data_IF_979140798154
#
_entry.id   IF_979140798154
#
_cell.length_a   1.000
_cell.length_b   1.000
_cell.length_c   1.000
_cell.angle_alpha   90.00
_cell.angle_beta   90.00
_cell.angle_gamma   90.00
#
_symmetry.space_group_name_H-M   'P 1'
#
loop_
_entity.id
_entity.type
_entity.pdbx_description
1 polymer ?
#
# COMPACT_ATOMS: atom_id res chain seq x y z
N UNK A 1 -15.00 -21.25 5.64
CA UNK A 1 -13.39 -21.01 4.80
C UNK A 1 -12.28 -21.33 5.79
N UNK A 2 -11.79 -21.66 5.44
CA UNK A 2 -10.03 -22.29 5.93
C UNK A 2 -9.39 -20.84 6.50
N UNK A 3 -8.81 -20.24 8.04
CA UNK A 3 -7.84 -19.88 8.03
C UNK A 3 -6.89 -19.23 7.64
N UNK A 4 -6.36 -20.09 6.45
CA UNK A 4 -5.21 -20.22 5.39
C UNK A 4 -5.82 -19.51 4.31
N UNK A 5 -6.86 -19.97 3.39
CA UNK A 5 -7.58 -19.04 2.37
C UNK A 5 -8.07 -17.81 2.92
N UNK A 6 -8.46 -17.43 4.09
CA UNK A 6 -8.89 -15.87 4.22
C UNK A 6 -7.24 -15.10 4.36
N UNK A 7 -6.52 -15.67 4.74
CA UNK A 7 -5.02 -15.28 4.83
C UNK A 7 -4.52 -14.84 3.48
N UNK A 8 -4.76 -16.05 2.78
CA UNK A 8 -3.94 -15.92 1.05
C UNK A 8 -4.84 -14.69 0.10
N UNK A 9 -6.41 -14.50 0.67
CA UNK A 9 -7.39 -13.39 0.31
C UNK A 9 -7.05 -12.14 0.55
N UNK A 10 -6.90 -12.09 2.35
CA UNK A 10 -6.33 -10.68 2.67
C UNK A 10 -4.89 -10.51 2.34
N UNK A 11 -3.84 -10.98 2.01
CA UNK A 11 -2.71 -10.85 1.49
C UNK A 11 -2.58 -10.31 0.46
N UNK A 12 -3.51 -11.10 -0.85
CA UNK A 12 -3.80 -10.83 -2.35
C UNK A 12 -4.47 -9.01 -2.01
N UNK A 13 -5.91 -8.52 -1.20
CA UNK A 13 -6.56 -7.18 -1.12
C UNK A 13 -4.95 -6.25 -0.64
N UNK A 14 -4.33 -6.40 0.46
CA UNK A 14 -3.15 -6.02 0.69
C UNK A 14 -2.39 -5.49 -0.14
N UNK A 15 -1.79 -6.23 -1.45
CA UNK A 15 -0.83 -6.23 -1.86
C UNK A 15 -1.65 -5.32 -3.53
N UNK A 16 -2.54 -5.41 -3.62
CA UNK A 16 -3.59 -4.86 -4.65
C UNK A 16 -3.48 -3.00 -3.90
N UNK A 17 -3.92 -3.07 -2.83
CA UNK A 17 -4.20 -1.39 -1.86
C UNK A 17 -2.43 -1.00 -2.33
N UNK A 18 -1.53 -1.65 -1.98
CA UNK A 18 0.09 -1.52 -1.89
C UNK A 18 0.24 -0.65 -3.59
N UNK A 19 -0.40 -1.35 -4.55
CA UNK A 19 0.01 -1.27 -5.75
C UNK A 19 -0.95 0.17 -6.52
N UNK A 20 -1.88 -0.13 -5.79
CA UNK A 20 -3.06 1.54 -6.00
C UNK A 20 -2.54 2.53 -5.29
N UNK A 21 -1.66 2.30 -4.02
CA UNK A 21 -1.19 3.44 -3.06
C UNK A 21 -0.08 4.10 -4.33
N UNK A 22 0.82 2.75 -4.67
CA UNK A 22 2.23 3.42 -5.52
C UNK A 22 1.83 4.39 -6.59
N UNK A 23 0.61 3.23 -7.23
CA UNK A 23 0.52 4.22 -8.52
C UNK A 23 -0.38 5.78 -8.54
N UNK A 24 -1.01 6.05 -7.11
CA UNK A 24 -1.63 7.34 -7.06
C UNK A 24 -0.42 7.78 -6.89
N UNK A 25 0.42 7.79 -5.90
CA UNK A 25 1.69 8.56 -5.39
C UNK A 25 2.77 8.71 -6.66
N UNK A 26 2.40 7.62 -7.67
CA UNK A 26 3.76 8.27 -8.79
C UNK A 26 3.07 9.73 -9.95
N UNK A 27 1.69 9.77 -9.75
CA UNK A 27 0.77 10.42 -10.50
C UNK A 27 1.61 12.08 -10.23
N UNK A 28 1.46 12.44 -9.12
CA UNK A 28 1.72 14.08 -8.96
C UNK A 28 3.02 14.06 -8.48
N UNK A 29 4.32 12.95 -8.36
CA UNK A 29 5.53 12.90 -7.89
C UNK A 29 6.30 12.55 -9.74
N UNK A 30 5.89 12.96 -10.66
CA UNK A 30 6.83 12.72 -11.89
C UNK A 30 7.10 11.60 -12.32
N UNK A 31 5.99 10.88 -11.98
CA UNK A 31 6.09 9.31 -12.28
C UNK A 31 6.96 8.45 -11.57
N UNK A 32 7.85 9.08 -10.71
CA UNK A 32 9.38 8.67 -9.87
C UNK A 32 9.30 7.53 -8.80
N UNK A 33 9.30 6.55 -9.26
CA UNK A 33 8.27 5.26 -8.01
C UNK A 33 9.55 5.58 -6.40
N UNK A 34 11.03 6.24 -6.39
CA UNK A 34 11.83 6.20 -4.98
C UNK A 34 10.98 7.86 -4.58
N UNK A 35 11.14 8.47 -5.40
CA UNK A 35 10.44 9.66 -4.96
C UNK A 35 8.81 9.94 -4.85
N UNK A 36 8.06 9.22 -4.58
CA UNK A 36 6.66 9.04 -4.56
C UNK A 36 6.77 8.45 -3.37
N UNK A 37 7.24 6.87 -2.80
CA UNK A 37 7.65 6.46 -1.81
C UNK A 37 8.51 7.08 -0.55
N UNK A 38 9.65 8.32 -0.99
CA UNK A 38 10.34 8.96 -0.22
C UNK A 38 9.30 10.23 0.25
N UNK A 39 8.01 10.83 -0.57
CA UNK A 39 6.88 11.81 -0.31
C UNK A 39 6.38 11.52 0.94
N UNK A 40 6.21 9.89 0.56
CA UNK A 40 4.81 9.38 1.12
C UNK A 40 5.33 9.50 2.27
N UNK A 41 6.60 8.63 2.51
CA UNK A 41 7.08 8.69 3.98
C UNK A 41 7.28 9.72 5.04
N UNK A 42 7.77 10.87 4.10
CA UNK A 42 8.21 12.12 4.70
C UNK A 42 6.77 12.57 5.41
N UNK A 43 5.61 12.73 4.33
CA UNK A 43 3.94 12.87 5.04
C UNK A 43 3.79 11.92 6.25
N UNK A 44 3.64 10.61 6.58
CA UNK A 44 3.59 9.56 7.29
C UNK A 44 4.34 10.31 8.32
N UNK A 45 5.64 10.65 8.18
CA UNK A 45 6.16 10.75 9.80
C UNK A 45 6.14 12.36 10.26
N UNK A 46 5.76 13.12 9.31
CA UNK A 46 5.16 14.58 9.94
C UNK A 46 3.98 14.67 10.64
N UNK A 47 3.14 13.94 10.43
CA UNK A 47 1.51 13.65 10.98
C UNK A 47 1.72 12.77 12.47
N UNK A 48 2.75 11.40 12.69
CA UNK A 48 3.12 10.62 13.24
C UNK A 48 2.83 10.49 14.58
N UNK A 49 3.91 12.14 15.46
CA UNK A 49 3.47 12.56 16.60
C UNK A 49 1.91 12.83 16.80
N UNK A 50 1.08 13.46 16.35
CA UNK A 50 -0.61 13.36 16.55
C UNK A 50 -1.19 12.59 17.10
N UNK A 51 -0.59 11.41 16.81
CA UNK A 51 -1.23 9.92 17.42
C UNK A 51 -0.69 9.73 18.84
N UNK A 52 0.62 9.98 19.54
CA UNK A 52 1.17 9.57 20.67
C UNK A 52 0.48 10.37 21.60
N UNK A 53 0.06 11.86 20.94
CA UNK A 53 -0.40 12.59 21.99
C UNK A 53 -1.90 13.15 22.38
N UNK A 54 -2.73 12.14 21.62
CA UNK A 54 -4.09 12.12 22.29
C UNK A 54 -4.43 13.58 21.53
N UNK A 55 -4.12 14.00 20.96
CA UNK A 55 -4.42 14.82 19.81
C UNK A 55 -5.61 14.30 18.78
N UNK A 56 -5.71 13.14 19.45
CA UNK A 56 -7.21 12.47 18.12
C UNK A 56 -8.18 12.88 18.82
N UNK A 57 -8.34 13.51 19.96
CA UNK A 57 -9.70 14.20 20.24
C UNK A 57 -10.07 15.80 20.33
N UNK A 58 -9.35 16.13 19.00
CA UNK A 58 -9.45 17.36 18.87
C UNK A 58 -9.92 16.99 17.18
N UNK A 59 -11.18 17.80 17.27
CA UNK A 59 -12.01 17.01 15.65
C UNK A 59 -11.41 17.95 14.89
N UNK A 60 -10.85 19.39 14.77
CA UNK A 60 -9.70 19.90 14.09
C UNK A 60 -8.44 19.59 13.26
N UNK A 61 -8.34 18.28 13.84
CA UNK A 61 -6.66 17.58 13.87
C UNK A 61 -7.25 16.78 13.22
N UNK A 62 -8.17 15.83 13.28
CA UNK A 62 -9.13 14.57 12.67
C UNK A 62 -8.72 15.26 11.30
N UNK A 63 -9.25 16.18 10.71
CA UNK A 63 -9.10 16.70 9.65
C UNK A 63 -8.18 16.11 8.69
N UNK A 64 -7.41 15.87 8.82
CA UNK A 64 -5.86 14.97 7.93
C UNK A 64 -5.00 15.72 7.42
N UNK A 65 -5.19 17.29 7.63
CA UNK A 65 -4.58 18.27 7.13
C UNK A 65 -3.66 19.08 8.70
N UNK A 66 -2.82 18.36 8.89
CA UNK A 66 -2.31 18.88 10.43
C UNK A 66 -1.62 20.12 10.09
N UNK A 67 -1.75 21.29 10.63
CA UNK A 67 -1.66 22.84 10.56
C UNK A 67 0.06 22.21 10.36
N UNK A 68 0.97 23.48 9.67
CA UNK A 68 2.33 23.40 9.92
C UNK A 68 2.76 23.20 10.74
N UNK A 69 2.40 24.14 12.17
CA UNK A 69 2.92 24.01 13.02
C UNK A 69 2.99 22.52 14.10
N UNK A 70 2.18 21.86 13.55
CA UNK A 70 1.84 20.55 14.45
C UNK A 70 2.72 19.52 13.80
N UNK A 71 3.50 19.76 12.42
CA UNK A 71 3.88 18.71 11.76
C UNK A 71 5.44 18.62 12.28
N UNK A 72 5.82 17.01 12.28
CA UNK A 72 7.28 16.82 13.15
C UNK A 72 7.93 16.75 11.75
N UNK A 73 9.42 17.48 11.51
CA UNK A 73 10.16 17.32 11.04
C UNK A 73 10.89 15.94 10.47
N UNK A 74 10.87 15.57 9.72
CA UNK A 74 11.55 13.91 9.63
C UNK A 74 13.12 13.83 8.58
N UNK A 75 14.40 13.58 9.05
CA UNK A 75 15.75 13.54 8.57
C UNK A 75 15.83 12.46 7.30
N UNK A 76 16.52 12.55 6.38
CA UNK A 76 16.64 11.40 5.28
C UNK A 76 16.91 10.15 5.58
N UNK A 77 17.99 10.25 6.82
CA UNK A 77 18.18 8.56 7.10
C UNK A 77 17.65 8.26 7.78
N UNK A 78 16.23 8.54 8.58
CA UNK A 78 15.32 7.89 9.10
C UNK A 78 14.57 7.36 7.72
N UNK A 79 13.89 7.94 6.94
CA UNK A 79 13.05 7.75 5.80
C UNK A 79 13.85 6.60 5.14
N UNK A 80 15.26 6.88 4.97
CA UNK A 80 15.91 6.14 3.94
C UNK A 80 16.06 4.41 4.48
N UNK A 81 16.16 4.79 5.75
CA UNK A 81 16.58 3.25 6.43
C UNK A 81 14.93 2.68 6.57
N UNK A 82 13.70 3.60 7.00
CA UNK A 82 12.43 2.72 7.10
C UNK A 82 12.06 2.30 5.65
N UNK A 83 12.35 2.63 4.51
CA UNK A 83 12.30 2.17 3.48
C UNK A 83 13.29 1.53 2.49
N UNK A 84 14.37 1.82 3.25
CA UNK A 84 15.17 0.58 2.43
C UNK A 84 16.11 1.58 1.60
N UNK A 85 16.36 2.70 1.07
CA UNK A 85 16.82 3.15 0.15
C UNK A 85 18.16 3.56 0.32
N UNK A 86 18.92 3.50 -0.68
CA UNK A 86 20.48 3.80 0.14
C UNK A 86 20.60 5.28 0.16
N UNK A 87 21.32 5.55 1.34
CA UNK A 87 21.08 7.07 1.95
C UNK A 87 21.10 7.83 1.21
N UNK A 88 22.08 7.78 -0.26
CA UNK A 88 23.10 8.88 -0.81
C UNK A 88 21.55 9.29 -1.20
N UNK A 89 21.39 8.29 -2.19
CA UNK A 89 19.73 7.99 -3.25
C UNK A 89 19.22 8.69 -2.46
N UNK A 90 17.99 8.68 -0.93
CA UNK A 90 16.95 9.45 -0.46
C UNK A 90 17.34 10.62 -0.65
N UNK A 91 18.86 10.77 -0.23
CA UNK A 91 19.02 12.36 0.17
C UNK A 91 19.21 13.14 -1.24
N UNK A 92 19.38 12.69 -2.78
CA UNK A 92 19.27 13.35 -3.54
C UNK A 92 17.90 13.72 -3.90
N UNK A 93 17.20 12.46 -4.01
CA UNK A 93 15.92 12.46 -4.44
C UNK A 93 14.97 13.77 -3.72
N UNK A 94 14.95 13.61 -1.94
CA UNK A 94 14.18 14.81 -1.32
C UNK A 94 15.06 16.08 -1.41
N UNK A 95 16.56 16.20 -1.90
CA UNK A 95 16.59 17.69 -2.26
C UNK A 95 16.30 18.22 -3.32
N UNK A 96 16.08 17.27 -4.75
CA UNK A 96 15.15 17.06 -5.64
C UNK A 96 13.60 17.98 -5.19
N UNK A 97 13.13 17.08 -4.61
CA UNK A 97 11.65 17.17 -4.49
C UNK A 97 11.61 18.78 -3.43
N UNK A 98 12.99 19.12 -2.72
CA UNK A 98 12.63 20.38 -2.29
C UNK A 98 12.85 21.45 -3.26
N UNK A 99 13.92 21.10 -4.15
CA UNK A 99 13.66 21.94 -5.71
C UNK A 99 12.66 22.85 -5.92
N UNK A 100 12.20 21.62 -6.28
CA UNK A 100 10.64 21.46 -7.07
C UNK A 100 9.41 22.08 -6.35
N UNK A 101 10.08 22.34 -5.12
CA UNK A 101 8.95 23.02 -4.24
C UNK A 101 7.88 22.06 -3.50
N UNK A 102 7.76 20.23 -3.53
CA UNK A 102 7.35 19.79 -2.92
C UNK A 102 7.36 19.71 -1.47
N UNK A 103 8.92 19.33 -1.10
CA UNK A 103 9.34 19.69 0.00
C UNK A 103 9.79 20.62 1.01
N UNK A 104 9.47 21.27 1.73
CA UNK A 104 10.62 22.29 2.79
C UNK A 104 11.68 21.65 3.74
N UNK A 105 13.13 22.06 3.41
CA UNK A 105 13.78 21.77 3.91
C UNK A 105 13.76 22.77 5.30
N UNK A 106 13.61 22.48 6.61
CA UNK A 106 13.76 23.25 8.03
C UNK A 106 14.77 22.55 8.40
N UNK A 107 15.05 23.15 9.70
CA UNK A 107 16.31 23.05 10.35
C UNK A 107 15.96 21.18 10.78
N UNK A 108 15.15 20.62 11.66
CA UNK A 108 14.15 19.38 11.75
C UNK A 108 14.51 18.48 10.59
N UNK A 109 14.33 18.63 9.67
CA UNK A 109 14.63 18.30 8.17
C UNK A 109 13.70 18.43 7.38
N UNK A 110 12.72 17.45 6.51
CA UNK A 110 11.94 17.73 5.64
C UNK A 110 10.56 17.75 6.12
N UNK A 111 9.85 18.64 5.41
CA UNK A 111 8.06 18.79 5.96
C UNK A 111 7.15 19.18 4.24
N UNK A 112 6.17 18.59 4.36
CA UNK A 112 5.52 18.12 3.07
C UNK A 112 5.32 19.70 3.13
N UNK A 113 5.26 20.38 1.78
CA UNK A 113 4.85 22.03 1.77
C UNK A 113 3.82 22.46 1.52
N UNK A 114 3.12 23.43 2.34
CA UNK A 114 1.56 23.34 2.50
C UNK A 114 0.55 23.63 1.21
N UNK A 115 1.14 24.08 0.66
CA UNK A 115 0.62 24.66 -1.25
C UNK A 115 0.52 23.27 -1.62
N UNK A 116 1.63 22.24 -1.64
CA UNK A 116 1.22 21.24 -2.68
C UNK A 116 -0.18 20.21 -1.85
N UNK A 117 -0.40 19.94 -0.76
CA UNK A 117 -1.54 19.51 -0.35
C UNK A 117 -3.04 20.37 -0.38
N UNK A 118 -3.01 21.75 -1.36
CA UNK A 118 -4.04 22.40 -1.61
C UNK A 118 -4.16 21.97 -3.33
N UNK A 119 -2.66 21.70 -4.14
CA UNK A 119 -2.74 21.75 -5.19
C UNK A 119 -3.70 20.15 -6.19
N UNK A 120 -3.93 20.48 -7.55
CA UNK A 120 -5.23 19.87 -8.09
C UNK A 120 -4.23 18.21 -8.02
N UNK A 121 -3.10 18.01 -8.84
CA UNK A 121 -2.70 16.77 -8.91
C UNK A 121 -2.51 16.39 -7.36
N UNK A 122 -2.24 16.71 -6.29
CA UNK A 122 -2.27 16.03 -5.33
C UNK A 122 -3.75 15.28 -4.78
N UNK A 123 -4.40 16.38 -4.66
CA UNK A 123 -6.41 15.88 -4.67
C UNK A 123 -6.59 15.03 -5.09
N UNK A 124 -6.23 14.99 -6.25
CA UNK A 124 -6.78 13.57 -7.37
C UNK A 124 -5.95 12.29 -7.18
N UNK A 125 -4.79 12.57 -6.50
CA UNK A 125 -4.16 10.94 -6.16
C UNK A 125 -4.96 10.86 -5.13
N UNK A 126 -4.89 11.73 -3.76
CA UNK A 126 -5.53 11.39 -2.91
C UNK A 126 -7.43 10.66 -2.64
N UNK A 127 -8.09 11.11 -3.77
CA UNK A 127 -9.06 10.42 -4.66
C UNK A 127 -9.22 9.37 -4.71
N UNK A 128 -7.87 9.17 -5.66
CA UNK A 128 -7.56 8.08 -6.27
C UNK A 128 -7.54 6.65 -5.22
N UNK A 129 -6.38 7.24 -4.04
CA UNK A 129 -6.58 6.43 -3.03
C UNK A 129 -7.39 6.25 -2.44
N UNK A 130 -8.50 7.27 -2.01
CA UNK A 130 -9.53 7.03 -1.35
C UNK A 130 -10.24 5.56 -1.72
N UNK A 131 -10.92 5.67 -3.02
CA UNK A 131 -11.46 4.89 -3.94
C UNK A 131 -10.85 3.40 -3.61
N UNK A 132 -9.26 3.65 -3.59
CA UNK A 132 -8.76 1.77 -3.44
C UNK A 132 -9.32 1.87 -2.07
N UNK A 133 -9.01 2.84 -0.93
CA UNK A 133 -9.72 2.38 0.46
C UNK A 133 -10.31 1.93 0.55
N UNK A 134 -11.87 2.24 0.17
CA UNK A 134 -13.13 1.65 -0.48
C UNK A 134 -13.20 0.55 -0.62
N UNK A 135 -12.55 0.30 -1.70
CA UNK A 135 -12.70 -1.27 -2.45
C UNK A 135 -11.37 -2.19 -1.76
N UNK A 136 -10.60 -1.45 -1.35
CA UNK A 136 -9.92 -2.68 0.15
C UNK A 136 -10.68 -3.17 1.25
N UNK A 137 -11.94 -1.74 2.15
CA UNK A 137 -12.79 -2.34 2.99
C UNK A 137 -13.86 -2.94 2.45
N UNK A 138 -14.22 -2.90 1.28
CA UNK A 138 -15.18 -3.76 0.60
C UNK A 138 -15.12 -5.09 0.51
N UNK A 139 -13.57 -5.14 -0.36
CA UNK A 139 -13.23 -6.74 0.08
C UNK A 139 -12.91 -7.70 0.93
N UNK A 140 -12.76 -6.54 2.41
CA UNK A 140 -12.38 -7.43 3.69
C UNK A 140 -13.68 -7.50 4.19
N UNK A 141 -14.85 -6.89 3.98
CA UNK A 141 -16.48 -6.82 4.53
C UNK A 141 -16.77 -8.24 3.09
N UNK A 142 -16.79 -8.01 1.87
CA UNK A 142 -16.95 -9.82 1.23
C UNK A 142 -16.25 -10.83 1.61
N UNK A 143 -15.13 -10.79 2.52
CA UNK A 143 -14.66 -12.11 3.15
C UNK A 143 -15.24 -12.07 4.69
N UNK A 144 -15.88 -11.40 5.34
CA UNK A 144 -15.68 -11.36 6.92
C UNK A 144 -14.32 -11.39 7.31
N UNK A 145 -13.70 -10.84 7.07
CA UNK A 145 -11.93 -10.90 7.31
C UNK A 145 -11.86 -9.60 8.23
N UNK A 146 -10.79 -9.90 9.49
CA UNK A 146 -9.64 -9.25 10.10
C UNK A 146 -10.95 -8.31 10.72
N UNK A 147 -11.95 -8.67 11.08
CA UNK A 147 -12.88 -7.79 12.04
C UNK A 147 -13.95 -6.97 11.10
N UNK A 148 -13.56 -6.95 9.94
CA UNK A 148 -14.61 -6.12 8.91
C UNK A 148 -15.45 -7.45 8.73
N UNK A 149 -16.69 -7.03 9.07
CA UNK A 149 -18.35 -7.62 8.28
C UNK A 149 -18.96 -7.64 6.99
N UNK A 150 -19.94 -8.11 6.85
CA UNK A 150 -20.41 -7.94 5.66
C UNK A 150 -21.51 -7.05 6.08
N UNK A 151 -21.66 -6.02 4.51
CA UNK A 151 -22.32 -5.16 5.16
C UNK A 151 -21.24 -3.22 5.40
N UNK A 152 -20.41 -3.51 6.23
CA UNK A 152 -19.71 -2.45 6.65
C UNK A 152 -19.42 -1.78 5.24
N UNK A 153 -19.10 -0.32 5.25
CA UNK A 153 -18.80 0.12 4.31
C UNK A 153 -17.95 1.77 4.95
N UNK A 154 -16.99 2.12 3.97
CA UNK A 154 -16.41 3.20 4.16
C UNK A 154 -17.55 4.26 4.35
N UNK A 155 -17.34 5.23 5.73
CA UNK A 155 -17.95 6.61 5.36
C UNK A 155 -17.78 7.29 4.35
N UNK A 156 -18.71 7.69 3.31
CA UNK A 156 -18.46 8.72 2.33
C UNK A 156 -17.00 9.69 2.87
N UNK A 157 -16.03 9.52 1.94
CA UNK A 157 -15.05 10.54 2.76
C UNK A 157 -15.44 11.60 2.27
N UNK A 158 -16.05 12.43 3.64
CA UNK A 158 -15.77 13.86 3.54
C UNK A 158 -14.71 14.19 4.70
N UNK A 159 -14.11 15.64 4.37
CA UNK A 159 -13.18 16.11 5.14
C UNK A 159 -14.19 16.43 6.62
N UNK A 160 -13.43 15.93 7.77
CA UNK A 160 -12.14 15.40 8.47
C UNK A 160 -11.81 13.99 8.39
N UNK A 161 -12.96 12.99 8.27
CA UNK A 161 -12.43 11.48 8.06
C UNK A 161 -11.85 11.11 7.04
N UNK A 162 -11.85 11.91 5.86
CA UNK A 162 -11.22 11.37 4.35
C UNK A 162 -9.39 11.09 5.01
N UNK A 163 -9.29 12.20 5.28
CA UNK A 163 -7.70 12.84 5.85
C UNK A 163 -7.08 12.04 6.87
N UNK A 164 -7.97 11.50 7.79
CA UNK A 164 -7.41 10.42 8.77
C UNK A 164 -7.78 8.76 7.97
N UNK A 165 -8.36 8.54 7.06
CA UNK A 165 -8.30 7.10 6.81
C UNK A 165 -7.08 7.60 5.63
N UNK A 166 -7.00 8.52 5.17
CA UNK A 166 -5.83 8.11 3.95
C UNK A 166 -4.32 8.28 5.15
N UNK A 167 -4.29 8.74 6.19
CA UNK A 167 -3.25 8.79 6.83
C UNK A 167 -2.82 7.55 7.63
N UNK A 168 -4.01 6.45 8.19
CA UNK A 168 -4.06 5.21 8.94
C UNK A 168 -3.51 4.20 7.75
N UNK A 169 -4.08 4.35 6.34
CA UNK A 169 -3.67 3.68 5.04
C UNK A 169 -2.75 3.45 4.63
N UNK A 170 -2.10 4.94 4.67
CA UNK A 170 -0.97 5.16 4.19
C UNK A 170 0.44 4.32 5.26
N UNK A 171 0.26 4.65 6.34
CA UNK A 171 0.97 3.77 7.21
C UNK A 171 0.92 2.31 7.23
N UNK A 172 -0.14 1.71 7.47
CA UNK A 172 -0.37 0.56 6.88
C UNK A 172 0.39 -0.06 5.93
N UNK A 173 0.36 0.13 4.78
CA UNK A 173 0.69 0.40 3.05
C UNK A 173 2.06 0.52 3.85
N UNK A 174 2.86 1.47 3.92
CA UNK A 174 4.23 1.80 4.01
C UNK A 174 4.65 0.46 5.15
N UNK A 175 3.82 -0.01 5.96
CA UNK A 175 4.70 -1.30 6.84
C UNK A 175 4.24 -2.55 5.81
N UNK A 176 3.08 -2.52 5.18
CA UNK A 176 3.54 -3.19 4.17
C UNK A 176 4.53 -3.54 3.18
N UNK A 177 5.01 -2.40 2.80
CA UNK A 177 6.67 -2.75 1.93
C UNK A 177 7.50 -2.94 2.56
N UNK A 178 7.61 -2.59 3.82
CA UNK A 178 8.38 -3.15 4.71
C UNK A 178 8.67 -4.55 4.59
N UNK A 179 7.59 -5.09 5.20
CA UNK A 179 7.12 -6.33 4.72
C UNK A 179 7.50 -7.11 4.33
N UNK A 180 6.80 -6.44 2.60
CA UNK A 180 7.51 -6.92 2.02
C UNK A 180 9.07 -7.41 1.49
N UNK A 181 9.58 -6.35 1.90
CA UNK A 181 11.00 -6.78 1.69
C UNK A 181 11.71 -7.65 2.28
N UNK A 182 11.16 -8.10 3.58
CA UNK A 182 11.66 -9.30 4.03
C UNK A 182 11.57 -10.98 3.58
N UNK A 183 10.88 -10.89 2.26
CA UNK A 183 10.64 -11.99 1.06
C UNK A 183 12.02 -11.84 0.52
N UNK A 184 13.34 -11.24 0.38
CA UNK A 184 14.42 -10.73 -0.02
C UNK A 184 15.22 -9.45 0.38
N UNK A 185 15.61 -9.44 0.97
CA UNK A 185 16.33 -8.08 1.67
C UNK A 185 17.61 -7.98 1.04
N UNK A 186 18.38 -8.78 -0.17
CA UNK A 186 19.03 -8.11 -0.82
C UNK A 186 18.55 -7.69 -2.10
N UNK A 187 17.75 -7.62 -2.40
CA UNK A 187 17.11 -6.82 -3.78
C UNK A 187 16.23 -5.39 -3.86
N UNK A 188 16.55 -4.73 -4.78
CA UNK A 188 16.48 -3.53 -4.62
C UNK A 188 14.95 -3.66 -4.56
N UNK A 189 14.33 -2.00 -3.75
CA UNK A 189 12.86 -1.55 -4.11
C UNK A 189 12.62 -1.36 -5.20
N UNK A 190 12.94 -0.99 -6.27
CA UNK A 190 12.25 -1.24 -7.54
C UNK A 190 11.61 -2.45 -7.83
N UNK A 191 12.78 -3.65 -7.43
CA UNK A 191 12.97 -5.13 -7.86
C UNK A 191 11.84 -5.99 -7.00
N UNK A 192 11.37 -5.41 -5.70
CA UNK A 192 10.39 -5.55 -4.47
C UNK A 192 9.13 -4.84 -5.48
N UNK A 193 9.09 -3.91 -5.97
CA UNK A 193 7.73 -3.39 -6.96
C UNK A 193 7.45 -4.18 -8.04
N UNK A 194 8.05 -4.39 -8.69
CA UNK A 194 8.30 -5.62 -9.84
C UNK A 194 7.61 -6.96 -9.37
N UNK A 195 8.19 -7.31 -8.33
CA UNK A 195 8.02 -8.46 -7.66
C UNK A 195 6.55 -8.35 -6.99
N UNK A 196 5.90 -7.81 -6.76
CA UNK A 196 4.62 -7.15 -6.14
C UNK A 196 3.51 -7.29 -6.73
N UNK A 197 4.29 -6.80 -8.35
CA UNK A 197 3.21 -6.70 -9.39
C UNK A 197 2.91 -8.15 -9.76
N UNK A 198 4.28 -8.60 -10.10
CA UNK A 198 3.85 -10.07 -10.49
C UNK A 198 3.31 -11.21 -9.66
N UNK A 199 3.71 -11.01 -8.38
CA UNK A 199 2.56 -11.66 -7.87
C UNK A 199 1.05 -11.56 -7.21
N UNK A 200 0.62 -9.95 -7.64
CA UNK A 200 -0.87 -9.77 -7.99
C UNK A 200 -1.34 -9.93 -9.14
N UNK A 201 -0.37 -10.14 -10.38
CA UNK A 201 -1.26 -10.37 -11.63
C UNK A 201 -1.39 -11.98 -12.17
N UNK A 202 -0.42 -13.10 -11.28
CA UNK A 202 -0.19 -14.14 -10.87
C UNK A 202 -0.94 -14.50 -10.31
N UNK A 203 -2.09 -14.07 -9.19
CA UNK A 203 -2.14 -14.71 -8.19
C UNK A 203 -1.84 -15.31 -7.11
N UNK A 204 -0.40 -15.17 -7.08
CA UNK A 204 0.43 -16.17 -6.52
C UNK A 204 -0.11 -16.37 -4.87
N UNK A 205 -0.68 -15.24 -4.06
CA UNK A 205 -1.20 -15.35 -3.00
C UNK A 205 -1.94 -16.43 -2.57
N UNK A 206 -3.01 -16.63 -4.11
CA UNK A 206 -3.87 -17.36 -3.62
C UNK A 206 -3.79 -18.77 -3.84
N UNK A 207 -2.96 -19.30 -4.64
CA UNK A 207 -2.43 -20.47 -4.96
C UNK A 207 -1.07 -20.98 -3.51
N UNK A 208 -0.87 -20.55 -3.08
CA UNK A 208 0.08 -20.82 -2.16
C UNK A 208 -0.82 -22.30 -0.69
N UNK A 209 -1.88 -21.64 -0.75
CA UNK A 209 -2.35 -22.70 0.11
C UNK A 209 -3.83 -23.34 -0.25
N UNK A 210 -3.52 -23.24 -1.62
CA UNK A 210 -4.80 -24.13 -2.44
C UNK A 210 -4.63 -24.19 -4.15
N UNK A 211 -5.74 -25.19 -4.31
CA UNK A 211 -5.93 -24.69 -6.00
C UNK A 211 -6.30 -23.30 -6.45
N UNK A 212 -5.60 -22.95 -7.49
CA UNK A 212 -6.25 -21.59 -8.12
C UNK A 212 -7.72 -21.44 -7.84
N UNK A 213 -8.11 -20.53 -6.78
CA UNK A 213 -9.86 -20.20 -6.71
C UNK A 213 -10.04 -18.98 -6.20
N UNK A 214 -11.02 -18.17 -6.46
CA UNK A 214 -11.04 -16.35 -5.92
C UNK A 214 -11.91 -16.71 -4.72
N UNK A 215 -12.68 -17.98 -4.78
CA UNK A 215 -13.83 -17.89 -3.75
C UNK A 215 -14.68 -16.45 -3.76
N UNK A 216 -14.82 -16.25 -2.65
CA UNK A 216 -15.52 -15.08 -2.40
C UNK A 216 -14.87 -13.59 -2.58
N UNK A 217 -13.62 -13.63 -3.39
CA UNK A 217 -13.04 -12.74 -4.17
C UNK A 217 -13.83 -12.66 -5.54
N UNK A 218 -14.35 -14.08 -5.98
CA UNK A 218 -14.74 -14.16 -7.28
C UNK A 218 -15.47 -12.66 -8.10
N UNK A 219 -16.15 -11.87 -7.46
CA UNK A 219 -15.96 -10.52 -8.06
C UNK A 219 -15.32 -9.50 -8.63
N UNK A 220 -14.28 -9.93 -7.87
CA UNK A 220 -12.76 -9.12 -8.03
C UNK A 220 -12.31 -9.71 -9.50
N UNK A 221 -12.60 -10.50 -9.95
CA UNK A 221 -11.92 -11.09 -10.96
C UNK A 221 -10.06 -11.25 -10.76
N UNK A 222 -10.09 -11.87 -10.06
CA UNK A 222 -8.60 -12.55 -9.30
C UNK A 222 -7.83 -12.98 -10.62
N UNK A 223 -6.85 -12.32 -11.22
CA UNK A 223 -6.29 -12.86 -12.39
C UNK A 223 -4.69 -14.56 -11.74
N UNK A 224 -4.99 -15.44 -12.49
CA UNK A 224 -4.62 -16.63 -11.85
C UNK A 224 -3.64 -16.99 -13.13
N UNK A 225 -2.50 -17.13 -12.98
CA UNK A 225 -1.17 -18.34 -13.74
C UNK A 225 -0.37 -17.19 -14.66
N UNK A 226 0.53 -17.44 -15.22
CA UNK A 226 1.86 -17.34 -15.72
C UNK A 226 1.32 -15.68 -16.69
N UNK A 227 2.37 -14.16 -16.54
CA UNK A 227 2.29 -12.91 -17.24
C UNK A 227 3.15 -13.20 -17.89
N UNK A 228 3.28 -11.91 -18.99
CA UNK A 228 4.31 -11.77 -19.87
C UNK A 228 5.30 -10.64 -19.53
N UNK A 229 5.63 -9.90 -19.67
CA UNK A 229 7.12 -8.96 -19.38
C UNK A 229 6.24 -7.41 -19.37
N UNK A 230 5.54 -8.10 -21.08
CA UNK A 230 4.37 -6.65 -21.08
C UNK A 230 3.48 -6.05 -20.46
N UNK A 231 2.65 -7.21 -20.19
CA UNK A 231 1.67 -7.25 -18.91
C UNK A 231 1.92 -6.42 -17.66
N UNK A 232 3.10 -6.88 -17.15
CA UNK A 232 4.15 -6.26 -15.89
C UNK A 232 4.38 -5.15 -15.96
N UNK A 233 4.91 -4.70 -17.36
CA UNK A 233 5.05 -3.13 -17.55
C UNK A 233 4.33 -2.35 -18.41
N UNK A 234 3.18 -2.87 -18.42
CA UNK A 234 2.01 -1.72 -19.06
C UNK A 234 1.38 -1.54 -17.32
N UNK A 235 1.32 -2.24 -16.62
CA UNK A 235 0.51 -2.48 -15.24
C UNK A 235 1.37 -1.61 -14.28
N UNK A 236 2.75 -1.46 -13.75
CA UNK A 236 3.34 -0.98 -13.63
C UNK A 236 4.00 0.53 -14.06
N UNK A 237 3.41 0.49 -14.99
CA UNK A 237 3.46 1.66 -16.02
C UNK A 237 5.79 2.27 -15.77
N UNK A 238 6.32 0.76 -16.07
CA UNK A 238 7.63 0.96 -16.58
C UNK A 238 7.56 0.66 -17.81
N UNK A 239 8.93 1.16 -18.70
CA UNK A 239 9.50 0.58 -19.26
C UNK A 239 9.85 -1.02 -19.53
N UNK A 240 9.59 -1.45 -20.32
CA UNK A 240 9.26 -2.88 -20.55
C UNK A 240 10.81 -3.87 -20.18
N UNK A 241 12.11 -2.81 -20.81
CA UNK A 241 13.29 -3.45 -20.67
C UNK A 241 14.22 -2.93 -19.68
N UNK A 242 13.24 -2.30 -18.92
CA UNK A 242 13.97 -2.18 -17.24
C UNK A 242 12.55 -3.33 -16.46
N UNK A 243 11.48 -2.86 -16.77
CA UNK A 243 11.17 -4.91 -16.16
C UNK A 243 11.56 -5.86 -16.52
N UNK A 244 11.94 -6.02 -17.45
CA UNK A 244 12.81 -7.36 -17.69
C UNK A 244 13.86 -7.59 -17.43
N UNK A 245 14.73 -6.29 -16.84
CA UNK A 245 15.76 -6.41 -16.53
C UNK A 245 15.69 -6.92 -15.08
N UNK A 246 14.72 -6.47 -14.10
CA UNK A 246 14.33 -6.89 -12.73
C UNK A 246 13.63 -8.38 -12.72
N UNK A 247 12.99 -8.61 -13.10
CA UNK A 247 12.26 -10.08 -13.68
C UNK A 247 13.50 -11.14 -13.88
N UNK A 248 14.47 -10.74 -14.50
CA UNK A 248 15.86 -11.49 -14.70
C UNK A 248 16.56 -11.46 -13.00
N UNK A 249 16.46 -10.43 -12.72
CA UNK A 249 17.35 -10.45 -11.59
C UNK A 249 16.72 -11.53 -10.55
N UNK A 250 15.31 -11.07 -10.49
CA UNK A 250 14.27 -12.27 -9.62
C UNK A 250 14.44 -13.51 -9.94
N UNK A 251 14.29 -14.15 -11.27
CA UNK A 251 14.42 -15.52 -12.16
C UNK A 251 16.44 -16.07 -11.25
N UNK A 252 17.03 -15.00 -11.03
CA UNK A 252 18.45 -15.43 -10.85
C UNK A 252 18.61 -15.79 -9.42
N UNK A 253 17.69 -14.81 -8.88
CA UNK A 253 17.37 -15.07 -7.35
C UNK A 253 16.32 -15.83 -6.66
N UNK A 254 15.82 -16.81 -7.80
CA UNK A 254 14.70 -18.14 -7.51
C UNK A 254 13.65 -17.94 -6.92
N UNK A 255 13.04 -16.38 -7.23
CA UNK A 255 11.55 -15.96 -6.70
C UNK A 255 11.13 -16.27 -7.87
N UNK A 256 11.11 -16.40 -8.60
CA UNK A 256 10.17 -16.21 -10.34
C UNK A 256 11.26 -17.19 -11.03
N UNK A 257 9.73 -17.76 -11.62
CA UNK A 257 10.31 -19.14 -13.02
C UNK A 257 9.72 -18.95 -14.11
N UNK A 258 10.10 -19.21 -15.17
CA UNK A 258 9.97 -19.17 -16.55
C UNK A 258 8.82 -20.21 -16.86
N UNK A 259 7.21 -19.82 -17.25
CA UNK A 259 6.55 -20.93 -17.54
C UNK A 259 5.82 -20.49 -19.30
N UNK A 260 6.32 -21.56 -20.26
CA UNK A 260 5.85 -21.47 -21.23
C UNK A 260 6.47 -19.75 -22.15
N UNK A 261 7.61 -19.34 -21.73
CA UNK A 261 7.73 -17.85 -22.30
C UNK A 261 6.98 -16.64 -21.55
N UNK A 262 6.23 -16.48 -20.51
CA UNK A 262 5.83 -16.11 -19.44
C UNK A 262 6.48 -16.26 -18.27
N UNK A 263 6.07 -15.47 -16.99
CA UNK A 263 6.87 -15.30 -15.81
C UNK A 263 5.89 -15.88 -14.95
N UNK A 264 5.98 -16.55 -13.79
CA UNK A 264 5.57 -16.42 -12.61
C UNK A 264 6.10 -16.89 -11.31
N UNK A 265 5.47 -16.46 -10.13
CA UNK A 265 6.42 -17.39 -8.82
C UNK A 265 6.65 -18.57 -8.86
N UNK A 266 7.68 -18.11 -7.90
CA UNK A 266 8.63 -19.86 -7.81
C UNK A 266 7.66 -20.90 -6.63
N UNK A 267 6.75 -21.14 -6.93
CA UNK A 267 5.89 -21.71 -5.75
C UNK A 267 6.38 -23.25 -5.67
N UNK A 268 6.91 -23.71 -6.76
CA UNK A 268 7.20 -25.09 -5.83
C UNK A 268 8.86 -25.19 -5.06
N UNK A 269 9.45 -23.84 -5.23
CA UNK A 269 10.19 -23.17 -3.59
C UNK A 269 9.61 -23.48 -2.62
N UNK A 270 10.05 -24.31 -1.53
CA UNK A 270 9.55 -24.44 -0.02
C UNK A 270 9.97 -23.52 0.78
N UNK A 271 10.88 -22.43 0.93
CA UNK A 271 11.61 -21.81 1.09
C UNK A 271 11.02 -20.09 1.01
N UNK A 272 10.83 -19.67 -0.62
CA UNK A 272 10.17 -18.90 -1.00
C UNK A 272 8.67 -18.99 -0.29
N UNK A 273 8.03 -20.17 -0.31
CA UNK A 273 6.62 -20.26 0.32
C UNK A 273 6.08 -20.46 1.89
N UNK A 274 7.85 -20.63 2.31
CA UNK A 274 7.71 -20.26 3.57
C UNK A 274 7.77 -18.53 4.31
N UNK A 275 8.38 -17.91 3.03
CA UNK A 275 8.75 -16.91 3.41
C UNK A 275 7.61 -16.13 2.94
N UNK A 276 6.30 -16.61 1.72
CA UNK A 276 5.43 -16.06 1.45
C UNK A 276 4.34 -16.11 2.55
N UNK A 277 4.25 -17.01 3.49
CA UNK A 277 3.21 -17.53 4.21
C UNK A 277 3.51 -16.81 5.43
N UNK A 278 4.86 -16.42 6.36
CA UNK A 278 5.37 -15.34 6.52
C UNK A 278 4.65 -13.97 6.43
N UNK A 279 4.86 -13.80 5.40
CA UNK A 279 4.42 -12.32 4.95
C UNK A 279 2.77 -12.44 4.98
N UNK A 280 1.79 -12.95 4.93
CA UNK A 280 0.64 -13.22 4.72
C UNK A 280 0.17 -13.42 6.26
N UNK A 281 0.81 -14.18 7.32
CA UNK A 281 0.34 -13.90 8.45
C UNK A 281 0.96 -12.71 8.97
N UNK A 282 1.87 -11.52 9.11
CA UNK A 282 2.13 -10.29 9.43
C UNK A 282 1.20 -9.40 8.62
N UNK A 283 0.49 -9.71 7.41
CA UNK A 283 -0.14 -8.68 6.63
C UNK A 283 -1.75 -9.01 7.51
N UNK A 284 -2.41 -9.97 7.81
CA UNK A 284 -3.14 -10.56 8.45
C UNK A 284 -3.24 -9.58 9.90
N UNK A 285 -2.22 -10.06 10.25
CA UNK A 285 -2.22 -8.83 11.91
C UNK A 285 -2.12 -7.85 11.64
N UNK A 286 -1.45 -6.69 10.53
CA UNK A 286 -1.42 -5.52 10.39
C UNK A 286 -3.06 -5.44 10.18
N UNK A 287 -3.88 -5.97 8.98
CA UNK A 287 -4.95 -5.62 8.72
C UNK A 287 -5.75 -5.49 9.67
N UNK A 288 -6.09 -7.02 11.06
CA UNK A 288 -6.43 -6.44 11.81
C UNK A 288 -6.14 -5.25 12.91
N UNK A 289 -5.22 -4.39 13.00
CA UNK A 289 -4.68 -3.69 13.51
C UNK A 289 -5.50 -1.90 12.73
N UNK A 290 -5.30 -2.46 11.87
CA UNK A 290 -5.94 -1.02 10.87
C UNK A 290 -7.26 -1.00 10.90
N UNK A 291 -8.35 -2.42 10.63
CA UNK A 291 -9.43 -2.25 10.85
C UNK A 291 -10.22 -1.95 11.93
N UNK A 292 -9.28 -2.57 13.45
CA UNK A 292 -9.69 -2.13 14.46
C UNK A 292 -9.52 -0.51 14.38
N UNK A 293 -8.73 0.39 14.21
CA UNK A 293 -8.22 1.99 14.38
C UNK A 293 -9.11 2.41 13.23
N UNK A 294 -9.73 1.81 12.32
CA UNK A 294 -10.44 2.27 11.45
C UNK A 294 -12.24 2.49 11.42
N UNK A 295 -12.51 1.35 12.42
CA UNK A 295 -13.94 1.37 13.34
C UNK A 295 -13.45 2.82 14.47
N UNK A 296 -12.74 2.76 15.10
CA UNK A 296 -12.40 3.69 16.59
C UNK A 296 -12.51 5.33 15.91
N UNK A 297 -11.97 5.18 14.54
CA UNK A 297 -11.86 6.38 14.00
C UNK A 297 -13.06 6.67 12.95
N UNK A 298 -14.06 6.60 13.14
CA UNK A 298 -15.70 5.90 12.64
C UNK A 298 -15.53 6.13 10.97
N UNK A 299 -14.34 6.03 10.15
CA UNK A 299 -13.82 5.63 9.06
C UNK A 299 -14.95 4.70 8.30
N UNK A 300 -15.10 3.12 9.41
CA UNK A 300 -15.73 2.58 8.90
C UNK A 300 -17.14 2.40 9.54
N UNK A 301 -18.04 2.03 9.23
CA UNK A 301 -19.44 1.79 9.93
C UNK A 301 -20.07 0.83 9.53
N UNK A 302 -20.77 0.19 10.35
CA UNK A 302 -21.81 -0.66 10.08
C UNK A 302 -22.77 -0.50 9.08
N UNK A 303 -23.34 -0.93 7.53
CA UNK A 303 -24.45 -0.97 7.28
C UNK A 303 -25.79 -0.78 8.46
N UNK A 304 -26.74 -0.34 8.33
CA UNK A 304 -28.11 -0.47 8.79
C UNK A 304 -28.20 -1.40 8.02
N UNK A 305 -28.64 -2.42 8.81
CA UNK A 305 -29.83 -3.77 8.01
C UNK A 305 -30.68 -2.50 7.36
N UNK A 306 -31.33 -2.77 6.20
CA UNK A 306 -32.12 -2.06 5.73
C UNK A 306 -33.34 -2.27 6.21
N UNK A 307 -33.98 -0.98 7.19
CA UNK A 307 -35.32 -1.24 7.74
C UNK A 307 -36.41 -1.49 6.93
N UNK A 308 -36.91 -2.66 6.95
CA UNK A 308 -37.97 -2.72 6.51
C UNK A 308 -38.84 -2.07 6.81
N UNK A 309 -39.35 -1.14 6.29
CA UNK A 309 -40.21 0.34 6.31
C UNK A 309 -41.50 -0.73 6.06
N UNK A 310 -42.15 -1.41 6.91
CA UNK A 310 -43.51 -2.07 7.09
C UNK A 310 -44.45 -0.62 7.20
N UNK A 311 -44.65 0.43 5.89
CA UNK A 311 -45.65 0.84 5.99
C UNK A 311 -46.72 0.05 5.01
#
# INVERSE_FOLDING_TARGET
MSLRLQAAQVAWLNTKLTLDFIAASRTWIDEDLISALLTAGVVDANVRGADDEGAARDSSIGAGILPNALRRPVNAISIAMSLGVPRESARTKLAGLVERGVLVRTDGGFVLRAEVSQSKPFKSAMEAFLLATVEFVDGLAMLNACGARDGDRVVTPAWPVAGLATRLMTAHVLKGIQHARSLKPEISLTTHYVLLWLSHLTGSALRVVQEPDAGRLGPLNPPFGPVSVIEVAKAARMDDETVRRHLGQLEKAGLVIRVAGKRDINLPDQTLVANWLDFQSRTILGTQQLVRKLYVAGVIVDRPSETIRLF
#
